data_IF_571288319958
#
_entry.id   IF_571288319958
#
_cell.length_a   1.000
_cell.length_b   1.000
_cell.length_c   1.000
_cell.angle_alpha   90.00
_cell.angle_beta   90.00
_cell.angle_gamma   90.00
#
_symmetry.space_group_name_H-M   'P 1'
#
loop_
_entity.id
_entity.type
_entity.pdbx_description
1 polymer ?
#
# COMPACT_ATOMS: atom_id res chain seq x y z
N UNK A 1 -7.28 -24.98 7.31
CA UNK A 1 -8.48 -25.21 8.89
C UNK A 1 -9.21 -23.95 8.50
N UNK A 2 -10.43 -24.08 8.66
CA UNK A 2 -11.70 -23.21 8.50
C UNK A 2 -12.62 -24.13 8.40
N UNK A 3 -13.11 -25.21 8.07
CA UNK A 3 -14.02 -26.59 8.23
C UNK A 3 -14.24 -26.69 9.56
N UNK A 4 -13.23 -26.77 10.52
CA UNK A 4 -13.35 -27.42 11.55
C UNK A 4 -13.40 -26.50 12.53
N UNK A 5 -13.75 -25.12 12.35
CA UNK A 5 -13.54 -24.02 13.54
C UNK A 5 -15.21 -23.61 13.53
N UNK A 6 -15.73 -23.95 11.78
CA UNK A 6 -17.04 -22.77 11.94
C UNK A 6 -18.37 -23.66 11.23
N UNK A 7 -17.37 -24.95 10.86
CA UNK A 7 -19.27 -25.78 10.59
C UNK A 7 -19.04 -26.08 8.77
N UNK A 8 -18.43 -25.03 7.88
CA UNK A 8 -18.91 -25.25 6.78
C UNK A 8 -17.70 -24.79 5.41
N UNK A 9 -17.61 -24.89 4.51
CA UNK A 9 -16.39 -24.29 3.56
C UNK A 9 -17.04 -22.81 3.68
N UNK A 10 -15.64 -22.55 3.69
CA UNK A 10 -15.81 -20.61 3.37
C UNK A 10 -17.07 -19.88 3.98
N UNK A 11 -16.88 -20.46 5.41
CA UNK A 11 -18.28 -19.99 5.93
C UNK A 11 -17.99 -18.29 6.40
N UNK A 12 -17.21 -17.90 6.38
CA UNK A 12 -16.39 -16.45 6.54
C UNK A 12 -16.99 -15.55 5.36
N UNK A 13 -16.67 -16.09 4.33
CA UNK A 13 -16.83 -15.56 3.15
C UNK A 13 -18.17 -15.70 2.74
N UNK A 14 -19.15 -16.24 2.89
CA UNK A 14 -20.49 -16.53 2.87
C UNK A 14 -21.43 -15.63 3.49
N UNK A 15 -20.92 -15.53 5.26
CA UNK A 15 -21.37 -14.66 6.22
C UNK A 15 -20.94 -13.05 5.76
N UNK A 16 -19.77 -13.13 5.44
CA UNK A 16 -18.75 -11.58 5.07
C UNK A 16 -20.28 -11.06 3.55
N UNK A 17 -20.28 -11.92 2.47
CA UNK A 17 -21.36 -11.68 1.63
C UNK A 17 -22.56 -10.96 1.96
N UNK A 18 -23.16 -12.28 2.95
CA UNK A 18 -24.65 -11.86 3.04
C UNK A 18 -24.33 -10.64 4.01
N UNK A 19 -23.91 -10.31 5.13
CA UNK A 19 -23.94 -8.94 5.94
C UNK A 19 -24.09 -7.77 5.33
N UNK A 20 -22.66 -7.92 4.37
CA UNK A 20 -22.42 -6.67 3.33
C UNK A 20 -23.24 -6.71 1.97
N UNK A 21 -23.83 -7.52 1.70
CA UNK A 21 -24.74 -7.06 0.58
C UNK A 21 -25.98 -7.68 0.72
N UNK A 22 -26.16 -8.19 1.65
CA UNK A 22 -28.03 -8.54 2.27
C UNK A 22 -28.58 -7.55 3.65
N UNK A 23 -27.61 -7.15 3.99
CA UNK A 23 -27.85 -6.30 4.90
C UNK A 23 -27.36 -4.79 5.33
N UNK A 24 -26.83 -4.07 4.23
CA UNK A 24 -25.89 -3.29 3.43
C UNK A 24 -25.53 -2.41 5.06
N UNK A 25 -24.98 -3.30 5.66
CA UNK A 25 -24.41 -2.59 6.74
C UNK A 25 -22.99 -2.31 6.86
N UNK A 26 -22.47 -2.13 5.63
CA UNK A 26 -21.14 -1.32 5.58
C UNK A 26 -21.84 -0.08 5.25
N UNK A 27 -23.05 0.20 4.42
CA UNK A 27 -23.36 1.52 4.24
C UNK A 27 -23.41 2.64 5.45
N UNK A 28 -23.77 2.10 6.72
CA UNK A 28 -23.34 3.05 7.93
C UNK A 28 -22.29 3.89 8.02
N UNK A 29 -21.03 3.47 7.41
CA UNK A 29 -19.41 3.93 7.45
C UNK A 29 -19.18 4.96 6.59
N UNK A 30 -20.21 5.27 6.57
CA UNK A 30 -19.68 7.33 6.17
C UNK A 30 -19.32 6.63 4.64
N UNK A 31 -19.69 7.71 3.85
CA UNK A 31 -19.50 7.50 2.14
C UNK A 31 -18.53 8.87 1.54
N UNK A 32 -17.39 8.47 1.34
CA UNK A 32 -17.16 9.00 0.78
C UNK A 32 -16.61 9.08 -0.60
N UNK A 33 -16.51 10.43 -1.36
CA UNK A 33 -16.83 10.40 -2.96
C UNK A 33 -15.73 9.62 -3.48
N UNK A 34 -16.37 9.46 -5.06
CA UNK A 34 -15.32 8.07 -5.79
C UNK A 34 -13.58 8.77 -5.62
N UNK A 35 -13.41 10.11 -5.96
CA UNK A 35 -11.72 11.39 -6.17
C UNK A 35 -11.47 11.15 -5.00
N UNK A 36 -11.78 10.22 -3.99
CA UNK A 36 -11.15 10.55 -2.35
C UNK A 36 -9.62 10.08 -2.52
N UNK A 37 -9.56 8.86 -3.28
CA UNK A 37 -8.34 8.25 -3.27
C UNK A 37 -7.67 9.43 -4.06
N UNK A 38 -7.77 9.94 -5.03
CA UNK A 38 -6.87 10.30 -6.16
C UNK A 38 -6.75 11.82 -5.17
N UNK A 39 -7.38 12.24 -4.74
CA UNK A 39 -6.96 13.65 -3.74
C UNK A 39 -6.16 13.09 -2.52
N UNK A 40 -5.94 12.20 -2.10
CA UNK A 40 -5.46 11.57 -1.06
C UNK A 40 -4.18 11.06 -1.70
N UNK A 41 -3.87 10.61 -2.53
CA UNK A 41 -2.79 10.51 -3.23
C UNK A 41 -2.23 12.22 -3.91
N UNK A 42 -2.59 12.70 -4.42
CA UNK A 42 -2.11 13.96 -4.40
C UNK A 42 -1.69 14.73 -3.64
N UNK A 43 -2.26 15.11 -2.51
CA UNK A 43 -2.10 15.29 -0.79
C UNK A 43 -0.61 14.63 -0.91
N UNK A 44 -0.71 13.60 -0.64
CA UNK A 44 0.52 12.70 0.07
C UNK A 44 1.87 12.65 -0.78
N UNK A 45 1.52 12.48 -2.05
CA UNK A 45 2.41 12.45 -2.99
C UNK A 45 3.00 13.68 -3.90
N UNK A 46 2.43 14.94 -3.84
CA UNK A 46 2.23 15.65 -4.60
C UNK A 46 2.75 16.31 -5.25
N UNK A 47 4.20 16.73 -5.21
CA UNK A 47 5.27 17.07 -6.09
C UNK A 47 5.88 15.87 -6.74
N UNK A 48 5.62 14.45 -6.56
CA UNK A 48 6.28 13.47 -6.85
C UNK A 48 5.31 12.13 -7.19
N UNK A 49 4.39 12.71 -7.69
CA UNK A 49 3.42 11.96 -8.25
C UNK A 49 3.14 11.87 -9.63
N UNK A 50 3.29 13.35 -10.27
CA UNK A 50 3.14 12.91 -11.90
C UNK A 50 4.36 11.83 -12.37
N UNK A 51 5.65 12.28 -11.66
CA UNK A 51 7.14 11.62 -12.39
C UNK A 51 6.90 9.73 -12.19
N UNK A 52 6.00 9.39 -10.80
CA UNK A 52 6.16 8.12 -10.53
C UNK A 52 4.79 7.40 -11.41
N UNK A 53 3.72 8.52 -11.96
CA UNK A 53 2.67 8.29 -12.79
C UNK A 53 3.06 7.88 -14.19
N UNK A 54 4.17 9.32 -14.58
CA UNK A 54 4.52 8.76 -16.20
C UNK A 54 5.46 7.74 -16.14
N UNK A 55 6.35 7.53 -15.36
CA UNK A 55 6.98 6.08 -15.08
C UNK A 55 6.33 4.59 -14.85
N UNK A 56 5.46 5.07 -14.09
CA UNK A 56 4.37 3.74 -13.69
C UNK A 56 3.64 3.59 -15.44
N UNK A 57 3.42 4.11 -15.86
CA UNK A 57 2.42 4.35 -17.68
C UNK A 57 3.63 3.46 -18.45
N UNK A 58 4.75 4.23 -18.45
CA UNK A 58 5.75 3.68 -19.44
C UNK A 58 6.63 1.87 -19.18
N UNK A 59 5.83 1.56 -17.49
CA UNK A 59 6.18 0.62 -17.00
C UNK A 59 4.61 -0.37 -17.34
N UNK A 60 4.02 0.07 -17.08
CA UNK A 60 2.89 -0.80 -18.15
C UNK A 60 2.71 -1.11 -19.01
N UNK A 61 3.05 -0.59 -20.38
CA UNK A 61 3.26 -0.64 -21.69
C UNK A 61 4.25 -2.15 -21.51
N UNK A 62 5.31 -2.33 -20.67
CA UNK A 62 5.97 -3.15 -20.53
C UNK A 62 5.47 -4.85 -20.09
N UNK A 63 4.72 -4.69 -18.98
CA UNK A 63 4.10 -5.01 -18.13
C UNK A 63 2.90 -5.37 -17.78
N UNK A 64 1.89 -5.29 -18.91
CA UNK A 64 0.09 -4.96 -18.79
C UNK A 64 -0.56 -5.31 -18.23
N UNK A 65 0.07 -6.72 -17.62
CA UNK A 65 -0.66 -7.72 -16.60
C UNK A 65 -0.58 -6.86 -15.06
N UNK A 66 0.66 -6.36 -14.88
CA UNK A 66 0.91 -5.90 -13.63
C UNK A 66 -0.06 -4.89 -13.48
N UNK A 67 -0.45 -3.96 -15.01
CA UNK A 67 -0.95 -2.24 -15.30
C UNK A 67 -2.53 -2.93 -14.87
N UNK A 68 -2.67 -3.92 -15.14
CA UNK A 68 -4.24 -3.97 -15.37
C UNK A 68 -4.59 -4.43 -13.73
N UNK A 69 -3.78 -5.20 -13.11
CA UNK A 69 -4.06 -5.48 -11.70
C UNK A 69 -4.11 -4.40 -10.58
N UNK A 70 -3.13 -3.39 -11.10
CA UNK A 70 -3.22 -1.94 -10.33
C UNK A 70 -4.35 -0.97 -10.81
N UNK A 71 -5.00 -1.03 -12.25
CA UNK A 71 -6.48 -0.18 -12.52
C UNK A 71 -7.23 -1.44 -11.71
N UNK A 72 -7.42 -2.45 -12.05
CA UNK A 72 -8.74 -3.25 -11.31
C UNK A 72 -8.66 -3.18 -9.63
N UNK A 73 -7.58 -2.89 -9.27
CA UNK A 73 -8.07 -3.06 -7.45
C UNK A 73 -7.87 -1.39 -7.43
N UNK A 74 -7.85 -0.67 -8.13
CA UNK A 74 -7.99 1.01 -7.60
C UNK A 74 -9.04 0.91 -8.32
N UNK A 75 -9.98 0.23 -9.27
CA UNK A 75 -11.27 0.60 -9.96
C UNK A 75 -12.12 -0.22 -8.65
N UNK A 76 -11.87 -1.67 -8.41
CA UNK A 76 -12.92 -1.99 -7.90
C UNK A 76 -13.16 -1.64 -6.41
N UNK A 77 -11.52 -1.08 -5.58
CA UNK A 77 -11.64 0.04 -4.66
C UNK A 77 -12.83 1.40 -4.45
N UNK A 78 -12.66 1.83 -5.40
CA UNK A 78 -13.29 2.92 -6.24
C UNK A 78 -14.56 2.66 -6.01
N UNK A 79 -15.23 1.83 -6.20
CA UNK A 79 -16.64 1.57 -6.62
C UNK A 79 -17.45 1.20 -5.28
N UNK A 80 -16.70 0.69 -4.45
CA UNK A 80 -16.77 0.51 -2.66
C UNK A 80 -17.29 1.53 -1.88
N UNK A 81 -18.62 2.15 -1.50
CA UNK A 81 -18.90 2.74 -0.93
C UNK A 81 -17.85 3.50 0.72
N UNK A 82 -17.62 2.32 1.05
CA UNK A 82 -16.57 2.10 2.15
C UNK A 82 -15.06 2.61 2.17
N UNK A 83 -14.84 3.76 1.88
CA UNK A 83 -13.51 4.18 1.84
C UNK A 83 -12.36 3.89 3.07
N UNK A 84 -11.56 2.62 3.02
CA UNK A 84 -10.51 2.34 4.13
C UNK A 84 -9.43 3.00 3.41
N UNK A 85 -8.33 3.53 4.20
CA UNK A 85 -6.79 3.65 3.43
C UNK A 85 -6.17 2.34 3.15
N UNK A 86 -6.42 1.79 3.71
CA UNK A 86 -5.71 0.04 3.84
C UNK A 86 -6.22 -0.37 2.55
N UNK A 87 -7.71 -0.32 2.00
CA UNK A 87 -8.00 -1.12 0.81
C UNK A 87 -6.89 -0.96 -0.74
N UNK A 88 -6.15 0.95 0.08
CA UNK A 88 -4.98 0.94 -1.20
C UNK A 88 -3.69 0.40 -1.44
N UNK A 89 -3.47 -0.43 0.09
CA UNK A 89 -2.00 -0.79 0.43
C UNK A 89 -1.67 -2.15 -0.44
N UNK A 90 -2.57 -2.45 -1.27
CA UNK A 90 -1.84 -3.51 -2.18
C UNK A 90 -1.97 -3.05 -3.87
N UNK A 91 -2.03 -1.56 -3.93
CA UNK A 91 -2.07 -1.71 -5.21
C UNK A 91 -0.73 -0.44 -5.22
N UNK A 92 -0.48 -0.01 -3.71
CA UNK A 92 0.85 0.45 -3.64
C UNK A 92 2.55 0.02 -4.05
N UNK A 93 2.58 -1.67 -3.77
CA UNK A 93 3.90 -1.88 -4.29
C UNK A 93 3.72 -2.08 -6.30
N UNK A 94 2.28 -2.26 -6.12
CA UNK A 94 2.11 -2.49 -8.34
C UNK A 94 2.46 -1.21 -8.89
N UNK A 95 2.13 0.10 -8.21
CA UNK A 95 2.76 0.98 -8.59
C UNK A 95 3.81 1.56 -8.19
N UNK A 96 4.59 1.40 -7.69
CA UNK A 96 6.34 1.27 -7.05
C UNK A 96 6.98 0.74 -8.18
N UNK A 97 6.81 -1.25 -8.58
CA UNK A 97 7.32 -1.88 -9.56
C UNK A 97 7.07 -1.08 -10.97
N UNK A 98 5.79 -1.10 -11.12
CA UNK A 98 5.35 0.02 -12.74
C UNK A 98 6.47 1.10 -12.94
N UNK A 99 6.70 1.98 -11.29
CA UNK A 99 7.32 2.94 -11.90
C UNK A 99 9.44 2.75 -12.05
N UNK A 100 9.56 2.02 -11.28
CA UNK A 100 11.08 1.05 -11.14
C UNK A 100 11.10 0.66 -12.99
N UNK A 101 10.45 0.15 -13.38
CA UNK A 101 10.35 -0.87 -14.38
C UNK A 101 10.46 0.51 -15.40
N UNK A 102 9.70 1.31 -15.69
CA UNK A 102 9.86 2.56 -16.56
C UNK A 102 11.08 3.60 -16.37
N UNK A 103 11.35 3.45 -15.04
CA UNK A 103 12.73 4.65 -15.07
C UNK A 103 14.26 3.78 -15.47
N UNK A 104 14.33 2.39 -14.92
CA UNK A 104 15.10 1.60 -15.83
C UNK A 104 14.75 1.72 -17.16
N UNK A 105 13.64 2.25 -17.93
CA UNK A 105 13.34 1.94 -19.45
C UNK A 105 14.23 3.13 -19.89
N UNK A 106 13.27 4.31 -19.60
CA UNK A 106 14.29 5.62 -19.93
C UNK A 106 16.04 5.69 -19.81
N UNK A 107 16.63 4.86 -18.45
CA UNK A 107 17.93 4.88 -18.43
C UNK A 107 18.32 4.09 -19.37
N UNK A 108 18.01 2.84 -19.91
CA UNK A 108 18.14 2.05 -20.66
C UNK A 108 18.52 2.86 -22.20
N UNK A 109 17.71 3.61 -22.40
CA UNK A 109 17.73 4.49 -24.00
C UNK A 109 19.13 4.96 -23.82
N UNK A 110 19.76 5.48 -23.00
CA UNK A 110 21.21 6.22 -22.61
C UNK A 110 22.58 4.93 -22.80
N UNK A 111 21.75 3.72 -22.49
CA UNK A 111 23.25 2.60 -22.32
C UNK A 111 24.10 2.70 -23.76
N UNK A 112 23.94 3.35 -24.48
CA UNK A 112 25.07 3.97 -25.52
C UNK A 112 26.44 4.07 -24.84
N UNK A 113 26.46 4.75 -23.84
CA UNK A 113 27.16 5.22 -22.18
C UNK A 113 27.34 4.54 -21.58
N UNK A 114 28.57 3.61 -21.22
CA UNK A 114 27.87 2.16 -20.07
C UNK A 114 28.42 3.23 -18.93
N UNK A 115 28.97 4.29 -18.51
CA UNK A 115 29.59 5.01 -17.89
C UNK A 115 28.68 5.83 -17.21
N UNK A 116 28.06 6.58 -18.27
CA UNK A 116 26.95 7.81 -18.01
C UNK A 116 25.54 7.17 -18.02
N UNK A 117 25.49 5.79 -17.65
CA UNK A 117 24.21 5.06 -17.61
C UNK A 117 24.44 4.77 -16.08
N UNK A 118 25.79 3.81 -15.36
CA UNK A 118 25.54 3.89 -14.17
C UNK A 118 25.71 5.01 -13.66
N UNK A 119 26.06 6.25 -13.80
CA UNK A 119 26.21 7.62 -13.35
C UNK A 119 24.34 8.02 -13.29
N UNK A 120 24.24 7.79 -14.08
CA UNK A 120 22.75 8.26 -14.06
C UNK A 120 21.76 7.27 -13.22
N UNK A 121 21.83 5.72 -12.98
CA UNK A 121 21.35 5.01 -12.34
C UNK A 121 21.63 5.19 -10.74
N UNK A 122 22.64 5.72 -10.67
CA UNK A 122 22.79 6.07 -8.95
C UNK A 122 22.64 7.50 -8.73
N UNK A 123 22.27 8.29 -9.66
CA UNK A 123 21.88 9.20 -9.31
C UNK A 123 20.16 9.09 -9.27
N UNK A 124 19.62 8.31 -10.07
CA UNK A 124 18.10 8.04 -9.78
C UNK A 124 18.11 7.51 -8.47
N UNK A 125 18.74 6.71 -7.90
CA UNK A 125 18.90 5.95 -6.64
C UNK A 125 18.56 7.26 -5.68
N UNK A 126 19.99 8.11 -5.81
CA UNK A 126 20.06 9.00 -4.55
C UNK A 126 19.14 10.22 -4.68
N UNK A 127 18.23 10.02 -6.23
CA UNK A 127 17.18 11.28 -5.97
C UNK A 127 15.97 10.64 -5.51
N UNK A 128 15.90 9.55 -5.87
CA UNK A 128 14.58 8.87 -5.29
C UNK A 128 14.77 8.41 -3.54
N UNK A 129 15.99 7.85 -3.36
CA UNK A 129 15.99 8.51 -2.00
C UNK A 129 15.66 9.25 -1.13
N UNK A 130 16.41 10.49 -1.88
CA UNK A 130 16.39 11.98 -0.92
C UNK A 130 15.30 12.48 -1.21
N UNK A 131 14.45 12.37 -1.79
CA UNK A 131 12.56 12.34 -2.28
C UNK A 131 11.97 11.68 -0.97
N UNK A 132 12.19 10.33 -0.74
CA UNK A 132 11.75 9.50 0.13
C UNK A 132 12.25 10.08 1.35
N UNK A 133 13.16 10.66 1.81
CA UNK A 133 13.85 11.52 3.39
C UNK A 133 12.90 12.75 3.32
N UNK A 134 12.91 12.95 2.14
CA UNK A 134 12.41 14.61 2.27
C UNK A 134 11.03 14.57 2.22
N UNK A 135 10.07 13.79 1.97
CA UNK A 135 8.77 13.48 2.43
C UNK A 135 8.34 12.79 3.68
N UNK A 136 9.42 12.45 4.55
CA UNK A 136 9.38 11.76 5.75
C UNK A 136 8.28 12.73 6.88
N UNK A 137 8.77 13.83 7.03
CA UNK A 137 8.15 14.96 7.70
C UNK A 137 6.95 15.35 7.55
N UNK A 138 5.89 15.53 6.44
CA UNK A 138 5.15 15.41 6.07
C UNK A 138 4.33 15.37 6.79
N UNK A 139 2.94 16.30 8.11
CA UNK A 139 2.48 16.35 9.24
C UNK A 139 1.41 15.17 8.66
N UNK A 140 0.70 14.51 7.87
CA UNK A 140 -0.04 13.93 7.94
C UNK A 140 0.81 12.52 8.13
N UNK A 141 1.90 12.37 7.90
CA UNK A 141 2.84 10.68 8.17
C UNK A 141 3.26 11.15 9.60
N UNK A 142 3.78 12.10 9.67
CA UNK A 142 4.99 12.61 10.87
C UNK A 142 4.20 11.57 12.58
N UNK A 143 3.21 11.79 12.44
CA UNK A 143 2.19 11.09 13.32
C UNK A 143 2.61 9.98 13.75
N UNK A 144 2.69 9.33 12.25
CA UNK A 144 2.15 7.75 12.31
C UNK A 144 3.70 6.89 12.74
N UNK A 145 5.08 7.72 12.92
CA UNK A 145 6.12 7.33 12.84
C UNK A 145 6.37 7.23 14.29
N UNK A 146 5.49 7.94 14.92
CA UNK A 146 5.71 7.93 16.53
C UNK A 146 4.51 7.47 17.30
N UNK A 147 3.79 7.40 16.63
CA UNK A 147 2.24 6.64 17.13
C UNK A 147 2.43 5.27 17.43
N UNK A 148 2.23 4.56 18.45
CA UNK A 148 2.56 2.91 18.65
C UNK A 148 3.86 2.74 18.99
N UNK A 149 4.80 3.74 19.12
CA UNK A 149 6.52 3.77 19.38
C UNK A 149 6.40 2.83 20.84
N UNK A 150 5.86 3.49 21.80
CA UNK A 150 5.60 2.60 23.05
C UNK A 150 4.63 1.14 22.95
N UNK A 151 3.96 0.83 22.14
CA UNK A 151 3.15 -0.27 21.67
C UNK A 151 4.25 -1.95 21.48
N UNK A 152 4.98 -0.75 20.65
CA UNK A 152 5.90 -1.95 19.42
C UNK A 152 7.29 -1.95 20.46
N UNK A 153 7.95 -0.90 21.75
CA UNK A 153 8.86 -0.87 21.83
C UNK A 153 8.72 -1.96 23.17
N UNK A 154 7.43 -2.25 23.38
CA UNK A 154 6.71 -3.27 24.70
C UNK A 154 6.25 -4.46 24.02
N UNK A 155 6.29 -4.96 23.17
CA UNK A 155 6.05 -5.79 22.00
C UNK A 155 7.42 -6.75 21.84
N UNK A 156 8.42 -5.35 21.65
CA UNK A 156 10.09 -5.98 21.81
C UNK A 156 10.48 -6.57 22.67
N UNK A 157 10.21 -5.72 23.80
CA UNK A 157 10.38 -6.19 25.41
C UNK A 157 9.84 -7.73 25.64
N UNK A 158 8.34 -7.70 25.32
CA UNK A 158 8.12 -9.01 25.43
C UNK A 158 8.65 -10.05 24.86
N UNK A 159 9.00 -9.43 23.66
CA UNK A 159 9.68 -10.56 22.65
C UNK A 159 10.54 -11.60 23.02
N UNK A 160 11.47 -10.63 24.26
CA UNK A 160 12.93 -11.11 24.57
C UNK A 160 12.73 -11.64 26.21
N UNK A 161 11.14 -11.89 26.26
CA UNK A 161 10.79 -12.57 27.90
C UNK A 161 9.78 -13.49 27.86
N UNK A 162 10.69 -15.01 27.49
CA UNK A 162 10.14 -16.36 27.33
C UNK A 162 9.14 -16.82 28.20
N UNK A 163 9.54 -15.97 29.40
CA UNK A 163 8.69 -16.14 31.02
C UNK A 163 7.24 -15.77 30.52
N UNK A 164 7.15 -14.99 29.25
CA UNK A 164 5.84 -14.08 29.23
C UNK A 164 5.04 -14.12 28.11
N UNK A 165 5.42 -15.34 27.11
CA UNK A 165 5.08 -15.36 25.62
C UNK A 165 3.22 -16.52 25.57
N UNK A 166 2.96 -16.08 27.01
CA UNK A 166 1.16 -16.49 26.97
C UNK A 166 0.47 -15.23 27.09
N UNK A 167 0.93 -13.95 27.56
CA UNK A 167 -0.02 -12.79 27.91
C UNK A 167 -0.23 -12.44 26.40
N UNK A 168 0.50 -12.59 25.23
CA UNK A 168 -0.57 -12.04 23.71
C UNK A 168 -1.57 -12.60 23.36
N UNK A 169 -1.99 -13.26 24.13
CA UNK A 169 -3.11 -14.63 23.71
C UNK A 169 -4.24 -13.96 24.33
N UNK A 170 -4.10 -13.47 25.62
CA UNK A 170 -5.36 -13.12 26.78
C UNK A 170 -5.71 -11.64 26.55
N UNK A 171 -5.40 -11.23 25.57
CA UNK A 171 -5.80 -9.30 25.99
C UNK A 171 -6.81 -9.50 24.77
N UNK A 172 -7.42 -10.51 23.72
CA UNK A 172 -7.95 -10.18 22.53
C UNK A 172 -9.11 -10.77 22.92
N UNK A 173 -9.64 -11.37 24.49
CA UNK A 173 -11.27 -11.91 24.25
C UNK A 173 -11.15 -11.34 25.53
N UNK A 174 -11.42 -9.95 26.01
CA UNK A 174 -12.31 -8.98 27.33
C UNK A 174 -13.01 -8.25 26.84
#
# INVERSE_FOLDING_TARGET
MGWVTLGAPLQSIWLNLWINAGQARSEFCGTLPFRWYAGWLLASWSPVLPFVLGAAFLGARRAPLLGWMAIVHITAHSLFSHKKMRFLYPAMPTLIILSGLGTCHILSRFAAFATATQVMQAGACIVLTGISVAGAPNPGFANNWISNRGGQSSMAWLRDRTDLCSLALATHFS
#
